data_IF_714920674540
#
_entry.id   IF_714920674540
#
_cell.length_a   1.000
_cell.length_b   1.000
_cell.length_c   1.000
_cell.angle_alpha   90.00
_cell.angle_beta   90.00
_cell.angle_gamma   90.00
#
_symmetry.space_group_name_H-M   'P 1'
#
loop_
_entity.id
_entity.type
_entity.pdbx_description
1 polymer ?
#
# COMPACT_ATOMS: atom_id res chain seq x y z
N UNK A 1 9.26 -9.52 -28.66
CA UNK A 1 7.84 -9.44 -29.62
C UNK A 1 6.91 -8.49 -28.41
N UNK A 2 6.27 -7.31 -29.39
CA UNK A 2 5.51 -6.60 -28.45
C UNK A 2 4.03 -7.58 -28.46
N UNK A 3 3.28 -7.83 -27.06
CA UNK A 3 2.56 -8.11 -26.99
C UNK A 3 2.21 -9.60 -26.25
N UNK A 4 3.54 -10.07 -26.09
CA UNK A 4 3.73 -11.57 -25.27
C UNK A 4 3.91 -11.10 -23.86
N UNK A 5 3.92 -12.72 -23.28
CA UNK A 5 3.78 -12.44 -21.61
C UNK A 5 5.52 -12.16 -21.77
N UNK A 6 6.48 -12.85 -22.05
CA UNK A 6 7.76 -12.37 -22.13
C UNK A 6 8.02 -10.96 -22.31
N UNK A 7 7.53 -10.44 -23.08
CA UNK A 7 7.82 -9.15 -23.55
C UNK A 7 7.28 -8.38 -22.48
N UNK A 8 6.28 -8.71 -21.97
CA UNK A 8 5.33 -7.53 -20.99
C UNK A 8 6.24 -7.58 -19.74
N UNK A 9 6.99 -8.98 -19.32
CA UNK A 9 7.82 -9.60 -18.48
C UNK A 9 9.03 -8.01 -18.67
N UNK A 10 10.04 -8.34 -20.12
CA UNK A 10 11.20 -7.23 -19.85
C UNK A 10 10.73 -5.61 -19.81
N UNK A 11 9.52 -5.39 -20.41
CA UNK A 11 9.25 -4.04 -20.14
C UNK A 11 8.82 -3.66 -18.76
N UNK A 12 7.52 -4.38 -18.26
CA UNK A 12 8.31 -4.36 -16.34
C UNK A 12 9.35 -4.39 -15.83
N UNK A 13 10.36 -4.61 -15.98
CA UNK A 13 11.60 -4.63 -15.31
C UNK A 13 12.68 -3.13 -15.80
N UNK A 14 12.25 -3.24 -17.35
CA UNK A 14 12.88 -1.43 -17.50
C UNK A 14 12.29 -1.00 -16.51
N UNK A 15 10.64 -0.30 -16.92
CA UNK A 15 9.78 0.31 -16.52
C UNK A 15 10.25 0.61 -14.61
N UNK A 16 10.08 -0.33 -14.27
CA UNK A 16 10.87 -0.75 -12.61
C UNK A 16 12.11 0.30 -12.16
N UNK A 17 13.03 -0.10 -13.25
CA UNK A 17 14.10 0.40 -13.09
C UNK A 17 14.69 1.61 -13.33
N UNK A 18 13.67 2.20 -14.66
CA UNK A 18 14.00 3.68 -14.92
C UNK A 18 13.38 4.64 -13.74
N UNK A 19 12.15 4.13 -13.36
CA UNK A 19 11.11 4.96 -12.20
C UNK A 19 11.15 4.58 -11.44
N UNK A 20 11.51 3.78 -10.44
CA UNK A 20 11.53 3.10 -9.99
C UNK A 20 10.54 1.98 -9.45
N UNK A 21 10.46 1.33 -8.10
CA UNK A 21 9.79 -0.02 -7.09
C UNK A 21 8.49 0.37 -7.60
N UNK A 22 7.87 1.87 -7.16
CA UNK A 22 6.66 2.49 -6.64
C UNK A 22 5.76 3.03 -8.08
N UNK A 23 6.75 2.85 -8.97
CA UNK A 23 6.16 3.50 -10.56
C UNK A 23 4.82 3.35 -10.33
N UNK A 24 4.56 1.84 -10.78
CA UNK A 24 3.12 1.12 -10.64
C UNK A 24 2.09 1.60 -9.54
N UNK A 25 2.46 1.49 -8.10
CA UNK A 25 1.70 2.26 -7.64
C UNK A 25 1.13 3.43 -7.19
N UNK A 26 2.16 4.25 -8.08
CA UNK A 26 1.86 5.58 -8.13
C UNK A 26 0.96 5.89 -9.12
N UNK A 27 1.19 5.39 -10.24
CA UNK A 27 -0.28 5.23 -11.83
C UNK A 27 -1.04 4.85 -11.19
N UNK A 28 -1.30 3.81 -10.58
CA UNK A 28 -2.66 3.17 -9.93
C UNK A 28 -3.25 4.24 -8.91
N UNK A 29 -2.51 4.70 -7.98
CA UNK A 29 -2.80 5.45 -6.99
C UNK A 29 -3.57 6.88 -8.04
N UNK A 30 -3.11 7.21 -8.93
CA UNK A 30 -3.55 8.68 -9.41
C UNK A 30 -4.73 8.20 -10.23
N UNK A 31 -4.73 7.59 -11.26
CA UNK A 31 -5.82 6.71 -12.10
C UNK A 31 -7.00 6.99 -11.17
N UNK A 32 -6.83 6.17 -9.74
CA UNK A 32 -8.10 5.87 -8.71
C UNK A 32 -8.69 6.69 -8.33
N UNK A 33 -7.52 7.72 -7.67
CA UNK A 33 -8.08 9.08 -7.84
C UNK A 33 -9.04 9.82 -8.92
N UNK A 34 -8.26 9.87 -9.43
CA UNK A 34 -8.64 10.41 -11.12
C UNK A 34 -10.01 9.85 -11.31
N UNK A 35 -10.48 8.30 -11.26
CA UNK A 35 -11.56 8.05 -12.01
C UNK A 35 -12.95 7.62 -11.24
N UNK A 36 -13.69 8.45 -11.79
CA UNK A 36 -14.90 9.40 -11.33
C UNK A 36 -15.93 7.57 -11.24
N UNK A 37 -15.51 6.95 -11.51
CA UNK A 37 -16.73 5.96 -11.55
C UNK A 37 -17.24 4.80 -10.60
N UNK A 38 -17.12 5.61 -9.19
CA UNK A 38 -17.59 4.99 -7.79
C UNK A 38 -16.93 3.86 -7.31
N UNK A 39 -16.25 3.81 -6.29
CA UNK A 39 -15.10 3.13 -6.25
C UNK A 39 -15.15 3.00 -4.44
N UNK A 40 -14.18 2.63 -3.95
CA UNK A 40 -13.35 2.72 -2.50
C UNK A 40 -12.60 4.20 -2.55
N UNK A 41 -12.14 4.85 -3.48
CA UNK A 41 -11.18 6.10 -3.25
C UNK A 41 -12.10 7.21 -3.46
N UNK A 42 -13.89 7.25 -3.78
CA UNK A 42 -14.00 7.93 -4.22
C UNK A 42 -15.55 8.23 -2.68
N UNK A 43 -15.66 6.83 -1.79
CA UNK A 43 -16.66 6.91 -0.75
C UNK A 43 -15.70 6.20 -0.13
N UNK A 44 -14.68 6.89 1.05
CA UNK A 44 -13.58 6.19 1.90
C UNK A 44 -14.46 5.59 3.39
N UNK A 45 -15.75 5.68 3.68
CA UNK A 45 -16.11 5.04 4.42
C UNK A 45 -17.20 3.78 3.53
N UNK A 46 -17.70 3.79 2.33
CA UNK A 46 -18.05 2.97 1.86
C UNK A 46 -16.82 1.53 1.99
N UNK A 47 -15.52 2.16 1.54
CA UNK A 47 -14.02 1.22 1.92
C UNK A 47 -14.03 0.59 3.10
N UNK A 48 -14.03 1.60 4.77
CA UNK A 48 -13.41 1.22 5.96
C UNK A 48 -15.08 0.76 6.08
N UNK A 49 -16.01 -0.02 5.23
CA UNK A 49 -17.25 -0.37 6.24
C UNK A 49 -16.65 -1.73 5.53
N UNK A 50 -17.04 -1.96 3.98
CA UNK A 50 -16.61 -3.53 3.13
C UNK A 50 -15.42 -4.00 4.15
N UNK A 51 -14.05 -3.39 4.64
CA UNK A 51 -13.29 -3.25 5.01
C UNK A 51 -13.28 -4.24 6.45
N UNK A 52 -14.28 -3.07 7.16
CA UNK A 52 -14.21 -3.99 8.91
C UNK A 52 -15.27 -5.43 8.36
N UNK A 53 -16.31 -5.32 7.28
CA UNK A 53 -16.66 -6.69 7.35
C UNK A 53 -15.86 -7.32 6.89
N UNK A 54 -14.79 -7.68 5.84
CA UNK A 54 -14.06 -8.46 5.50
C UNK A 54 -12.88 -9.17 6.62
N UNK A 55 -12.49 -8.21 7.24
CA UNK A 55 -11.63 -8.26 8.56
C UNK A 55 -12.62 -9.33 9.60
N UNK A 56 -13.48 -8.94 9.75
CA UNK A 56 -14.31 -9.86 10.77
C UNK A 56 -14.45 -10.86 10.50
N UNK A 57 -15.03 -11.87 9.28
CA UNK A 57 -15.49 -12.36 8.34
C UNK A 57 -14.06 -13.45 8.65
N UNK A 58 -12.82 -13.22 8.14
CA UNK A 58 -11.50 -13.03 8.17
C UNK A 58 -11.21 -14.33 9.30
N UNK A 59 -11.21 -15.97 8.67
CA UNK A 59 -10.14 -16.75 9.56
C UNK A 59 -8.41 -16.82 9.72
N UNK A 60 -8.15 -15.89 9.07
CA UNK A 60 -6.92 -15.45 8.87
C UNK A 60 -6.69 -14.86 9.82
N UNK A 61 -5.63 -15.24 11.10
CA UNK A 61 -6.02 -13.98 12.44
C UNK A 61 -5.19 -13.11 12.39
N UNK A 62 -5.37 -12.23 13.45
CA UNK A 62 -4.57 -10.82 12.87
C UNK A 62 -3.13 -10.51 12.26
N UNK A 63 -2.84 -9.79 11.61
CA UNK A 63 -1.82 -10.08 11.15
C UNK A 63 -0.50 -9.44 12.16
N UNK A 64 0.41 -10.40 12.57
CA UNK A 64 1.58 -10.12 13.23
C UNK A 64 2.13 -8.71 13.16
N UNK A 65 2.49 -8.44 14.21
CA UNK A 65 2.79 -6.88 14.37
C UNK A 65 4.74 -7.11 14.03
N UNK A 66 4.93 -6.54 12.93
CA UNK A 66 6.60 -6.57 13.04
C UNK A 66 7.18 -5.62 13.87
N UNK A 67 8.06 -6.10 14.68
CA UNK A 67 8.38 -5.10 15.02
C UNK A 67 9.60 -4.23 14.61
N UNK A 68 9.13 -2.79 13.96
CA UNK A 68 10.33 -1.85 13.86
C UNK A 68 11.24 -1.83 14.52
N UNK A 69 12.57 -2.31 14.67
CA UNK A 69 13.49 -1.62 15.53
C UNK A 69 14.07 -0.59 15.07
N UNK A 70 13.70 0.56 15.39
CA UNK A 70 13.93 1.68 15.52
C UNK A 70 15.80 1.88 15.98
N UNK A 71 16.81 1.75 15.48
CA UNK A 71 18.37 2.19 15.96
C UNK A 71 18.58 3.76 16.49
N UNK A 72 17.45 4.04 17.08
CA UNK A 72 17.79 5.87 18.00
C UNK A 72 19.33 5.45 18.18
N UNK A 73 20.27 5.84 17.59
CA UNK A 73 21.27 6.68 18.05
C UNK A 73 21.12 7.29 19.31
N UNK A 74 21.56 6.85 20.27
CA UNK A 74 21.37 8.04 21.91
C UNK A 74 21.33 9.21 21.36
N UNK A 75 20.28 9.89 21.91
CA UNK A 75 20.08 11.54 22.24
C UNK A 75 18.89 11.35 23.18
N UNK A 76 19.56 11.57 24.57
CA UNK A 76 18.78 12.17 25.73
C UNK A 76 17.96 13.37 25.28
N UNK A 77 16.86 12.92 25.55
CA UNK A 77 15.87 13.38 26.83
C UNK A 77 14.32 13.09 27.06
N UNK A 78 14.13 12.24 27.74
CA UNK A 78 12.92 11.89 28.37
C UNK A 78 11.50 12.43 27.63
N UNK A 79 10.31 11.81 26.83
CA UNK A 79 9.51 12.02 26.56
C UNK A 79 8.54 11.13 26.48
N UNK A 80 7.43 10.64 27.56
CA UNK A 80 6.86 9.89 27.48
C UNK A 80 5.47 10.31 26.78
N UNK A 81 5.42 9.07 25.79
CA UNK A 81 4.07 9.20 24.68
C UNK A 81 2.75 8.60 25.05
N UNK A 82 2.14 9.02 26.35
CA UNK A 82 1.01 8.17 26.08
C UNK A 82 -0.12 8.42 24.94
N UNK A 83 -0.80 7.36 24.52
CA UNK A 83 -1.61 7.07 23.26
C UNK A 83 -2.82 6.11 24.14
N UNK A 84 -3.46 7.20 24.60
CA UNK A 84 -4.87 6.54 24.54
C UNK A 84 -5.71 5.69 23.46
#
# INVERSE_FOLDING_TARGET
>A
MAGTKAGAKKAAATNKARYGKDFYATIGRQGGKNGCTGGFAANPELARMAGAKGGRISRRGPAKRKAITINVAQADASGTIDVK
#
